data_IF_674868296658
#
_entry.id   IF_674868296658
#
_cell.length_a   1.000
_cell.length_b   1.000
_cell.length_c   1.000
_cell.angle_alpha   90.00
_cell.angle_beta   90.00
_cell.angle_gamma   90.00
#
_symmetry.space_group_name_H-M   'P 1'
#
loop_
_entity.id
_entity.type
_entity.pdbx_description
1 polymer ?
#
# COMPACT_ATOMS: atom_id res chain seq x y z
N UNK A 1 2.27 -12.35 24.99
CA UNK A 1 2.81 -14.10 25.13
C UNK A 1 3.39 -14.10 23.72
N UNK A 2 4.49 -15.05 24.59
CA UNK A 2 5.56 -14.96 22.71
C UNK A 2 5.48 -15.58 21.86
N UNK A 3 5.74 -15.42 20.66
CA UNK A 3 5.05 -15.86 19.46
C UNK A 3 5.45 -17.64 19.36
N UNK A 4 6.33 -17.97 19.97
CA UNK A 4 6.59 -19.31 20.26
C UNK A 4 5.26 -19.83 20.96
N UNK A 5 4.77 -19.65 22.30
CA UNK A 5 3.87 -20.25 22.79
C UNK A 5 2.16 -20.11 22.65
N UNK A 6 2.44 -19.34 21.54
CA UNK A 6 1.31 -18.69 20.56
C UNK A 6 1.39 -20.37 19.46
N UNK A 7 2.33 -20.74 18.95
CA UNK A 7 2.61 -21.43 18.03
C UNK A 7 2.53 -23.03 18.60
N UNK A 8 2.47 -23.21 19.85
CA UNK A 8 2.89 -24.32 20.22
C UNK A 8 1.04 -24.55 20.97
N UNK A 9 0.66 -23.79 21.06
CA UNK A 9 -0.81 -23.88 21.67
C UNK A 9 -0.97 -23.65 23.00
N UNK A 10 -0.31 -23.09 23.53
CA UNK A 10 0.25 -22.85 25.60
C UNK A 10 -0.31 -21.89 25.41
N UNK A 11 -1.61 -21.09 25.44
CA UNK A 11 -2.27 -19.86 25.70
C UNK A 11 -3.00 -20.28 27.24
N UNK A 12 -2.95 -19.41 28.39
CA UNK A 12 -3.52 -19.73 29.48
C UNK A 12 -5.34 -18.88 28.88
N UNK A 13 -5.79 -19.57 29.96
CA UNK A 13 -7.32 -19.61 29.63
C UNK A 13 -7.47 -18.36 29.46
N UNK A 14 -7.12 -17.02 30.21
CA UNK A 14 -7.60 -15.69 29.91
C UNK A 14 -7.09 -15.36 28.48
N UNK A 15 -5.95 -15.78 27.97
CA UNK A 15 -5.53 -15.39 26.99
C UNK A 15 -6.15 -16.36 25.26
N UNK A 16 -6.61 -17.54 25.43
CA UNK A 16 -7.94 -17.63 25.15
C UNK A 16 -9.34 -17.49 24.57
N UNK A 17 -9.77 -16.73 26.25
CA UNK A 17 -10.95 -16.23 26.08
C UNK A 17 -10.05 -14.65 25.05
N UNK A 18 -9.76 -13.68 25.39
CA UNK A 18 -9.57 -12.41 24.80
C UNK A 18 -9.00 -13.18 23.41
N UNK A 19 -8.58 -14.30 22.72
CA UNK A 19 -8.71 -14.56 21.38
C UNK A 19 -9.61 -14.85 21.03
N UNK A 20 -10.46 -15.10 21.31
CA UNK A 20 -11.73 -15.71 20.59
C UNK A 20 -12.89 -14.54 20.45
N UNK A 21 -12.84 -13.79 21.83
CA UNK A 21 -13.46 -12.14 21.45
C UNK A 21 -13.09 -11.77 20.22
N UNK A 22 -11.93 -11.94 19.96
CA UNK A 22 -10.62 -10.77 18.88
C UNK A 22 -11.25 -11.75 17.57
N UNK A 23 -11.49 -12.83 17.31
CA UNK A 23 -11.64 -13.61 16.21
C UNK A 23 -12.87 -13.21 16.28
N UNK A 24 -14.21 -13.56 16.73
CA UNK A 24 -15.46 -12.93 16.83
C UNK A 24 -15.43 -12.02 15.41
N UNK A 25 -14.32 -10.66 16.29
CA UNK A 25 -15.00 -9.63 15.18
C UNK A 25 -14.12 -9.99 13.97
N UNK A 26 -13.18 -10.33 13.60
CA UNK A 26 -12.38 -10.50 12.55
C UNK A 26 -13.50 -11.57 11.85
N UNK A 27 -14.16 -12.98 11.83
CA UNK A 27 -15.00 -13.36 11.56
C UNK A 27 -16.46 -12.50 10.96
N UNK A 28 -16.76 -11.35 11.18
CA UNK A 28 -17.52 -10.58 10.94
C UNK A 28 -17.43 -9.80 10.08
N UNK A 29 -16.04 -9.41 9.59
CA UNK A 29 -15.46 -8.66 8.89
C UNK A 29 -15.31 -8.72 7.41
N UNK A 30 -15.88 -7.84 6.84
CA UNK A 30 -16.30 -8.36 5.19
C UNK A 30 -14.51 -8.88 4.41
N UNK A 31 -13.90 -9.57 4.99
CA UNK A 31 -12.09 -10.15 4.66
C UNK A 31 -12.59 -11.60 4.10
N UNK A 32 -11.85 -12.04 2.49
CA UNK A 32 -12.26 -12.84 1.74
C UNK A 32 -10.47 -13.38 1.78
N UNK A 33 -10.24 -14.39 2.27
CA UNK A 33 -8.69 -14.95 1.70
C UNK A 33 -8.72 -16.03 0.70
N UNK A 34 -8.13 -16.10 0.14
CA UNK A 34 -7.51 -16.97 -0.51
C UNK A 34 -5.73 -17.49 -0.33
N UNK A 35 -6.14 -18.97 0.05
CA UNK A 35 -4.69 -19.57 0.11
C UNK A 35 -4.22 -20.06 -1.04
N UNK A 36 -4.62 -20.39 -1.90
CA UNK A 36 -4.39 -20.95 -3.12
C UNK A 36 -2.84 -20.72 -3.34
N UNK A 37 -2.16 -21.95 -3.16
CA UNK A 37 -0.28 -21.46 -3.32
C UNK A 37 -0.22 -21.44 -4.43
N UNK A 38 -0.38 -21.07 -5.58
CA UNK A 38 -0.50 -21.11 -6.98
C UNK A 38 -1.09 -20.60 -7.82
N UNK A 39 -1.60 -18.99 -7.73
CA UNK A 39 -2.76 -18.46 -8.20
C UNK A 39 -2.48 -17.67 -9.98
N UNK A 40 -3.29 -18.19 -10.92
CA UNK A 40 -3.27 -17.85 -12.14
C UNK A 40 -3.50 -16.50 -12.36
N UNK A 41 -3.17 -15.50 -13.09
CA UNK A 41 -4.11 -13.88 -13.16
C UNK A 41 -5.22 -14.21 -13.85
N UNK A 42 -5.52 -15.66 -14.91
CA UNK A 42 -6.72 -15.58 -14.75
C UNK A 42 -8.24 -16.51 -13.82
N UNK A 43 -7.84 -17.31 -12.72
CA UNK A 43 -8.35 -17.16 -11.66
C UNK A 43 -8.61 -16.19 -10.74
N UNK A 44 -7.61 -15.42 -10.66
CA UNK A 44 -7.64 -14.45 -9.52
C UNK A 44 -9.06 -13.37 -10.41
N UNK A 45 -8.55 -12.98 -11.71
CA UNK A 45 -9.72 -12.60 -12.32
C UNK A 45 -10.98 -12.96 -12.23
N UNK A 46 -11.42 -13.99 -12.31
CA UNK A 46 -12.60 -15.06 -12.49
C UNK A 46 -12.96 -14.73 -10.73
N UNK A 47 -12.46 -14.87 -9.61
CA UNK A 47 -12.83 -15.22 -8.34
C UNK A 47 -12.78 -14.00 -7.96
N UNK A 48 -12.39 -12.86 -8.55
CA UNK A 48 -12.50 -11.12 -8.42
C UNK A 48 -13.82 -10.54 -8.95
N UNK A 49 -13.98 -11.06 -10.22
CA UNK A 49 -15.41 -10.80 -10.25
C UNK A 49 -16.27 -11.09 -9.54
N UNK A 50 -16.23 -12.58 -9.44
CA UNK A 50 -17.11 -13.04 -8.47
C UNK A 50 -17.54 -12.51 -7.04
N UNK A 51 -16.39 -12.02 -6.71
CA UNK A 51 -16.53 -11.38 -5.07
C UNK A 51 -17.15 -10.07 -5.02
N UNK A 52 -16.71 -9.39 -6.34
CA UNK A 52 -17.43 -7.87 -6.52
C UNK A 52 -18.64 -7.86 -6.78
N UNK A 53 -19.23 -9.18 -7.42
CA UNK A 53 -20.68 -8.90 -7.73
C UNK A 53 -21.21 -9.34 -6.52
N UNK A 54 -20.80 -10.49 -5.88
CA UNK A 54 -21.86 -11.36 -4.35
C UNK A 54 -21.74 -10.48 -3.33
N UNK A 55 -19.97 -9.59 -3.02
CA UNK A 55 -19.78 -8.83 -1.96
C UNK A 55 -19.70 -7.72 -1.96
N UNK A 56 -19.70 -7.87 -3.38
CA UNK A 56 -18.80 -5.25 -3.34
C UNK A 56 -17.76 -5.42 -2.39
N UNK A 57 -17.22 -6.18 -2.94
CA UNK A 57 -15.38 -6.01 -2.00
C UNK A 57 -15.00 -4.84 -2.83
N UNK A 58 -14.21 -4.45 -2.08
CA UNK A 58 -13.54 -3.05 -2.62
C UNK A 58 -12.25 -3.03 -2.38
N UNK A 59 -11.30 -3.76 -2.26
CA UNK A 59 -9.53 -3.99 -2.38
C UNK A 59 -9.23 -4.85 -2.58
N UNK A 60 -8.31 -5.37 -3.25
CA UNK A 60 -7.62 -6.51 -3.21
C UNK A 60 -6.31 -6.43 -2.94
N UNK A 61 -6.07 -7.38 -2.43
CA UNK A 61 -4.25 -7.17 -1.94
C UNK A 61 -4.04 -8.97 -1.99
N UNK A 62 -2.70 -8.93 -3.06
CA UNK A 62 -1.74 -9.76 -3.24
C UNK A 62 -0.21 -9.83 -2.61
N UNK A 63 -0.41 -11.37 -2.14
CA UNK A 63 1.30 -11.36 -1.42
C UNK A 63 1.84 -12.65 -1.88
N UNK A 64 2.28 -13.01 -2.81
CA UNK A 64 2.69 -11.74 -3.63
C UNK A 64 3.50 -12.49 -4.73
N UNK A 65 3.31 -10.86 -5.48
CA UNK A 65 3.49 -11.05 -7.32
C UNK A 65 4.39 -12.19 -7.93
N UNK A 66 5.00 -12.86 -7.15
CA UNK A 66 5.93 -13.68 -7.61
C UNK A 66 5.75 -15.05 -7.10
N UNK A 67 4.50 -15.39 -6.73
CA UNK A 67 3.96 -16.19 -6.66
C UNK A 67 2.82 -16.74 -7.17
N UNK A 68 2.67 -15.68 -8.32
CA UNK A 68 1.38 -16.01 -9.58
C UNK A 68 2.39 -16.23 -10.65
N UNK A 69 1.13 -16.98 -11.58
CA UNK A 69 2.16 -17.57 -12.96
C UNK A 69 0.82 -17.05 -14.09
N UNK A 70 0.76 -17.18 -15.12
CA UNK A 70 0.21 -16.95 -16.31
C UNK A 70 -0.91 -18.25 -16.49
N UNK A 71 -0.49 -19.56 -16.14
CA UNK A 71 -1.05 -20.74 -16.45
C UNK A 71 -0.80 -20.84 -17.87
N UNK A 72 0.28 -20.89 -18.48
CA UNK A 72 0.98 -21.46 -19.44
C UNK A 72 1.93 -22.59 -19.24
N UNK A 73 1.14 -23.85 -19.64
CA UNK A 73 2.79 -25.11 -19.73
C UNK A 73 3.39 -25.02 -20.54
N UNK A 74 3.91 -23.95 -21.37
CA UNK A 74 4.95 -23.78 -21.79
C UNK A 74 6.14 -22.87 -20.97
N UNK A 75 7.00 -23.63 -19.91
CA UNK A 75 7.88 -22.91 -19.33
C UNK A 75 9.15 -22.24 -20.15
N UNK A 76 8.88 -21.64 -21.25
CA UNK A 76 10.39 -21.62 -22.00
C UNK A 76 9.86 -19.94 -21.97
N UNK A 77 9.24 -19.08 -21.37
CA UNK A 77 9.08 -17.74 -21.07
C UNK A 77 10.06 -17.04 -20.15
N UNK A 78 11.14 -15.75 -19.96
CA UNK A 78 11.63 -14.90 -19.20
C UNK A 78 10.73 -14.42 -17.94
N UNK A 79 10.56 -14.99 -17.29
CA UNK A 79 10.25 -14.68 -15.53
C UNK A 79 9.92 -12.72 -15.70
N UNK A 80 10.77 -12.05 -16.46
CA UNK A 80 10.29 -10.68 -16.35
C UNK A 80 9.23 -10.47 -17.53
N UNK A 81 8.98 -10.89 -18.37
CA UNK A 81 8.00 -11.43 -19.65
C UNK A 81 6.42 -11.36 -18.48
N UNK A 82 6.77 -12.66 -17.75
CA UNK A 82 5.75 -13.02 -17.27
C UNK A 82 5.27 -12.26 -16.28
N UNK A 83 5.86 -11.57 -15.58
CA UNK A 83 5.86 -10.55 -14.34
C UNK A 83 4.93 -9.55 -14.71
N UNK A 84 5.65 -8.99 -15.99
CA UNK A 84 5.07 -8.00 -16.81
C UNK A 84 3.54 -8.07 -17.90
N UNK A 85 3.35 -9.17 -17.62
CA UNK A 85 2.19 -9.60 -18.34
C UNK A 85 0.80 -9.69 -16.79
N UNK A 86 1.03 -10.10 -16.37
CA UNK A 86 0.48 -10.49 -14.66
C UNK A 86 0.26 -8.56 -14.07
N UNK A 87 1.56 -7.54 -14.96
CA UNK A 87 1.26 -6.30 -14.15
C UNK A 87 0.06 -5.93 -14.85
N UNK A 88 0.52 -5.82 -16.10
CA UNK A 88 -0.99 -5.37 -17.13
C UNK A 88 -2.13 -5.91 -16.81
N UNK A 89 -2.09 -7.58 -16.86
CA UNK A 89 -3.56 -8.01 -16.25
C UNK A 89 -4.32 -7.31 -15.21
N UNK A 90 -3.28 -7.15 -14.06
CA UNK A 90 -3.71 -6.65 -12.79
C UNK A 90 -4.03 -5.11 -12.79
N UNK A 91 -3.39 -4.25 -13.70
CA UNK A 91 -3.65 -2.91 -13.94
C UNK A 91 -5.38 -2.74 -14.47
N UNK A 92 -5.57 -3.60 -15.48
CA UNK A 92 -6.92 -4.31 -16.51
C UNK A 92 -7.93 -4.49 -15.49
N UNK A 93 -7.39 -5.56 -14.61
CA UNK A 93 -8.77 -6.24 -13.75
C UNK A 93 -8.76 -4.47 -12.59
N UNK A 94 -8.37 -3.83 -12.25
CA UNK A 94 -8.17 -3.04 -11.48
C UNK A 94 -9.49 -2.06 -11.67
N UNK A 95 -9.18 -1.26 -13.04
CA UNK A 95 -10.20 -0.43 -14.25
C UNK A 95 -11.31 -1.14 -14.35
N UNK A 96 -11.33 -2.33 -14.88
CA UNK A 96 -12.42 -3.49 -15.28
C UNK A 96 -13.48 -3.50 -13.73
N UNK A 97 -12.96 -2.99 -12.73
CA UNK A 97 -13.86 -3.69 -11.28
C UNK A 97 -14.15 -2.17 -10.77
N UNK A 98 -13.63 -1.81 -11.20
CA UNK A 98 -13.07 0.00 -10.19
C UNK A 98 -13.09 0.24 -8.90
N UNK A 99 -12.09 -1.03 -8.64
CA UNK A 99 -11.63 -1.53 -7.42
C UNK A 99 -9.71 -1.33 -6.65
N UNK A 100 -9.29 -0.58 -6.55
CA UNK A 100 -8.26 -0.61 -6.15
C UNK A 100 -7.02 -1.89 -6.02
N UNK A 101 -5.63 -2.05 -6.59
CA UNK A 101 -5.15 -3.40 -6.61
C UNK A 101 -3.64 -3.18 -5.95
N UNK A 102 -3.38 -3.61 -4.31
CA UNK A 102 -2.43 -3.92 -4.43
C UNK A 102 -1.82 -4.82 -3.99
N UNK A 103 -0.64 -5.00 -4.51
CA UNK A 103 0.39 -6.13 -5.08
C UNK A 103 1.63 -5.86 -4.52
N UNK A 104 2.24 -6.99 -3.37
CA UNK A 104 3.67 -6.82 -2.77
C UNK A 104 4.30 -7.38 -3.51
N UNK A 105 5.65 -6.84 -3.68
CA UNK A 105 6.43 -7.21 -4.42
C UNK A 105 7.80 -7.71 -3.73
N UNK A 106 8.63 -8.72 -3.81
CA UNK A 106 9.80 -8.89 -3.17
C UNK A 106 10.89 -7.94 -4.16
N UNK A 107 11.62 -7.14 -3.53
CA UNK A 107 13.34 -6.60 -4.41
C UNK A 107 14.28 -7.49 -4.25
N UNK A 108 14.97 -6.91 -5.39
CA UNK A 108 16.38 -7.72 -5.91
C UNK A 108 17.12 -7.94 -4.89
N UNK A 109 17.50 -8.66 -4.56
CA UNK A 109 19.26 -9.16 -3.65
C UNK A 109 20.59 -8.16 -3.90
N UNK A 110 20.14 -7.27 -4.89
CA UNK A 110 21.26 -6.22 -5.24
C UNK A 110 21.02 -5.42 -4.29
N UNK A 111 20.21 -4.83 -3.44
CA UNK A 111 19.58 -4.28 -2.24
C UNK A 111 20.59 -4.26 -1.19
N UNK A 112 20.73 -5.88 -0.78
CA UNK A 112 21.57 -6.42 -0.06
C UNK A 112 22.79 -6.45 0.19
N UNK A 113 23.20 -6.04 -1.44
CA UNK A 113 24.86 -6.63 -1.75
C UNK A 113 25.46 -4.64 -1.51
N UNK A 114 24.36 -3.96 -2.18
CA UNK A 114 24.71 -2.63 -2.63
C UNK A 114 25.83 -1.84 -1.44
N UNK A 115 26.45 -1.44 -1.35
CA UNK A 115 27.06 -0.42 -0.55
C UNK A 115 26.39 0.63 0.31
N UNK A 116 26.49 1.09 1.25
CA UNK A 116 25.80 2.93 1.49
C UNK A 116 24.27 2.41 2.57
N UNK A 117 23.22 3.20 2.19
CA UNK A 117 22.28 3.66 2.77
C UNK A 117 21.38 1.95 2.53
N UNK A 118 21.83 1.37 1.71
CA UNK A 118 20.54 -0.05 1.19
C UNK A 118 19.30 0.53 1.24
N UNK A 119 18.99 1.78 1.38
CA UNK A 119 17.84 2.55 0.64
C UNK A 119 17.23 2.29 -0.48
N UNK A 120 16.26 1.62 -0.73
CA UNK A 120 15.23 0.80 -2.25
C UNK A 120 15.29 1.71 -2.72
N UNK A 121 15.59 1.67 -4.31
CA UNK A 121 15.06 2.52 -5.60
C UNK A 121 14.51 1.87 -6.43
N UNK A 122 13.30 2.29 -7.45
CA UNK A 122 12.57 2.04 -8.44
C UNK A 122 13.44 0.67 -9.10
N UNK A 123 15.00 1.05 -9.39
CA UNK A 123 15.72 0.16 -10.84
C UNK A 123 15.87 -1.59 -9.43
N UNK A 124 15.52 -1.30 -8.18
CA UNK A 124 15.25 -2.90 -7.49
C UNK A 124 14.04 -3.06 -7.92
N UNK A 125 12.96 -3.10 -8.37
CA UNK A 125 12.17 -3.42 -8.64
C UNK A 125 12.37 -4.52 -10.22
N UNK A 126 13.55 -5.12 -9.95
CA UNK A 126 14.67 -5.79 -10.87
C UNK A 126 13.88 -6.83 -12.23
N UNK A 127 12.94 -7.45 -11.47
CA UNK A 127 12.53 -8.34 -12.52
C UNK A 127 11.15 -8.09 -13.29
N UNK A 128 11.20 -6.85 -13.49
CA UNK A 128 9.99 -5.48 -13.60
C UNK A 128 10.06 -4.00 -13.90
N UNK A 129 10.95 -3.67 -14.86
CA UNK A 129 10.49 -2.63 -14.91
C UNK A 129 9.63 -2.42 -15.39
N UNK A 130 8.00 -3.27 -16.11
CA UNK A 130 7.12 -3.30 -16.49
C UNK A 130 5.86 -2.95 -15.35
N UNK A 131 6.45 -3.75 -14.10
CA UNK A 131 5.61 -3.15 -12.88
C UNK A 131 5.82 -1.33 -12.85
N UNK A 132 6.72 -1.06 -12.52
CA UNK A 132 6.93 0.04 -12.57
C UNK A 132 6.44 1.55 -13.49
N UNK A 133 6.21 0.74 -14.73
CA UNK A 133 5.19 1.42 -15.73
C UNK A 133 3.81 1.40 -15.27
N UNK A 134 3.37 0.55 -15.32
CA UNK A 134 1.71 -0.25 -15.12
C UNK A 134 1.36 0.36 -13.71
N UNK A 135 2.07 0.20 -12.50
CA UNK A 135 1.37 0.66 -11.48
C UNK A 135 1.31 2.32 -11.28
N UNK A 136 0.41 2.75 -10.99
CA UNK A 136 0.02 4.39 -10.40
C UNK A 136 1.22 4.92 -9.27
N UNK A 137 1.26 4.07 -8.09
CA UNK A 137 2.07 4.40 -6.69
C UNK A 137 2.98 3.23 -6.99
N UNK A 138 4.18 3.54 -6.50
CA UNK A 138 5.05 2.42 -5.76
C UNK A 138 5.80 3.29 -4.45
N UNK A 139 5.42 2.17 -3.60
CA UNK A 139 6.07 2.54 -2.30
C UNK A 139 6.91 1.45 -1.75
N UNK A 140 7.96 1.37 -1.01
CA UNK A 140 8.81 0.90 -0.46
C UNK A 140 8.75 0.74 1.17
N UNK A 141 9.23 -0.24 1.50
CA UNK A 141 9.03 -0.21 3.22
C UNK A 141 10.54 -0.49 3.52
N UNK A 142 10.93 0.64 3.90
CA UNK A 142 12.58 0.50 4.21
C UNK A 142 13.12 0.51 5.98
N UNK A 143 13.70 -0.74 6.66
CA UNK A 143 13.83 -0.27 7.96
C UNK A 143 15.92 -0.71 8.23
N UNK A 144 16.61 0.95 8.79
CA UNK A 144 17.90 0.82 8.28
C UNK A 144 18.48 -0.51 9.53
N UNK A 145 17.84 -0.73 10.49
CA UNK A 145 17.78 -1.39 11.74
C UNK A 145 18.08 -2.84 10.74
N UNK A 146 17.24 -3.23 10.24
CA UNK A 146 17.40 -4.91 9.82
C UNK A 146 18.47 -5.07 8.60
N UNK A 147 18.74 -3.79 8.21
CA UNK A 147 20.80 -4.03 7.68
C UNK A 147 21.83 -3.41 8.35
N UNK A 148 21.96 -3.51 10.08
CA UNK A 148 22.68 -2.86 10.79
C UNK A 148 22.95 -1.49 10.33
N UNK A 149 22.09 -1.07 10.26
CA UNK A 149 22.72 0.60 10.00
C UNK A 149 21.69 1.06 11.22
N UNK A 150 22.07 1.90 12.12
CA UNK A 150 22.20 2.60 12.90
C UNK A 150 21.37 4.09 13.24
N UNK A 151 21.81 4.57 12.22
CA UNK A 151 21.40 5.97 12.18
C UNK A 151 21.08 6.25 10.63
N UNK A 152 20.30 7.42 10.50
CA UNK A 152 19.77 7.45 9.21
C UNK A 152 20.92 9.29 8.74
N UNK A 153 20.38 8.47 6.93
CA UNK A 153 21.56 9.20 6.34
C UNK A 153 21.20 10.64 6.46
N UNK A 154 20.91 11.55 7.59
CA UNK A 154 20.38 13.21 7.70
C UNK A 154 21.73 13.39 7.88
N UNK A 155 21.28 14.78 7.88
CA UNK A 155 22.25 15.62 8.82
C UNK A 155 22.98 15.62 9.97
N UNK A 156 21.71 14.86 10.91
CA UNK A 156 21.93 15.16 12.09
C UNK A 156 22.42 13.95 12.61
N UNK A 157 22.45 13.08 11.59
CA UNK A 157 22.36 11.27 11.69
C UNK A 157 21.59 10.89 12.87
N UNK A 158 20.39 11.07 13.11
CA UNK A 158 19.56 10.64 13.76
C UNK A 158 19.21 9.39 14.05
N UNK A 159 19.12 8.60 14.94
CA UNK A 159 19.45 7.18 15.27
C UNK A 159 17.93 6.63 14.81
N UNK A 160 18.32 5.27 14.15
CA UNK A 160 17.48 4.86 13.10
C UNK A 160 16.63 3.52 14.13
N UNK A 161 17.11 2.99 15.19
CA UNK A 161 16.86 1.63 16.06
C UNK A 161 14.56 1.73 16.66
N UNK A 162 14.57 0.50 15.98
CA UNK A 162 12.97 0.58 16.36
C UNK A 162 12.72 1.73 15.11
N UNK A 163 12.86 2.19 14.08
CA UNK A 163 12.34 2.85 12.82
C UNK A 163 12.06 2.29 11.40
N UNK A 164 11.38 2.45 10.91
CA UNK A 164 11.20 2.45 9.40
C UNK A 164 10.83 3.87 8.99
N UNK A 165 10.93 3.45 7.47
CA UNK A 165 10.24 4.11 6.80
C UNK A 165 9.66 4.12 5.52
N UNK A 166 8.37 4.47 5.25
CA UNK A 166 7.72 4.40 4.33
C UNK A 166 7.85 5.45 2.99
N UNK A 167 8.44 5.25 1.62
CA UNK A 167 8.74 5.46 0.74
C UNK A 167 8.19 5.30 -0.36
N UNK A 168 7.21 6.75 -0.93
CA UNK A 168 6.24 6.84 -2.48
C UNK A 168 7.65 7.21 -2.91
N UNK A 169 8.16 6.09 -4.08
CA UNK A 169 9.15 6.28 -4.95
C UNK A 169 8.51 6.82 -6.37
N UNK A 170 7.31 6.46 -6.57
CA UNK A 170 6.82 6.74 -7.75
C UNK A 170 5.23 6.98 -7.35
N UNK A 171 4.27 8.36 -7.52
CA UNK A 171 3.08 8.30 -7.95
C UNK A 171 2.79 9.35 -9.29
N UNK A 172 1.79 8.91 -10.16
CA UNK A 172 1.46 9.07 -11.18
C UNK A 172 1.28 10.62 -11.27
N UNK A 173 0.28 10.92 -10.14
CA UNK A 173 -1.04 12.41 -9.66
C UNK A 173 -0.02 13.26 -8.49
N UNK A 174 0.55 12.88 -8.44
CA UNK A 174 0.91 13.10 -6.85
C UNK A 174 2.47 13.16 -6.63
N UNK A 175 2.77 13.97 -5.48
CA UNK A 175 4.26 14.39 -5.07
C UNK A 175 4.65 12.89 -4.37
N UNK A 176 6.13 12.92 -4.54
CA UNK A 176 6.70 11.97 -3.52
C UNK A 176 7.22 12.11 -2.54
N UNK A 177 7.23 11.43 -1.69
CA UNK A 177 7.21 11.80 -0.09
C UNK A 177 8.01 10.41 0.10
N UNK A 178 8.40 10.64 2.10
CA UNK A 178 8.80 9.83 2.66
C UNK A 178 8.49 9.60 3.72
N UNK A 179 7.79 8.80 4.84
CA UNK A 179 7.70 9.21 6.02
C UNK A 179 8.21 8.16 7.07
N UNK A 180 8.96 9.16 8.08
CA UNK A 180 9.27 7.83 8.85
C UNK A 180 8.13 7.46 9.91
N UNK A 181 8.18 6.17 10.34
CA UNK A 181 7.56 5.45 10.89
C UNK A 181 8.11 4.50 12.43
N UNK A 182 7.58 4.30 13.31
CA UNK A 182 7.84 3.58 14.30
C UNK A 182 7.78 2.12 14.14
N UNK A 183 8.67 1.35 14.24
CA UNK A 183 8.34 -0.21 14.09
C UNK A 183 8.80 -1.10 15.40
N UNK A 184 7.42 -1.71 15.61
CA UNK A 184 7.56 -2.43 17.28
C UNK A 184 7.54 -3.94 16.45
N UNK A 185 9.16 -4.35 16.85
CA UNK A 185 9.20 -5.80 15.76
C UNK A 185 8.79 -6.85 16.70
N UNK A 186 8.33 -7.00 18.07
CA UNK A 186 7.78 -7.88 18.85
C UNK A 186 6.01 -8.47 18.48
N UNK A 187 5.75 -7.25 17.70
CA UNK A 187 4.72 -7.62 16.77
C UNK A 187 4.48 -6.90 15.61
N UNK A 188 5.58 -6.98 14.90
CA UNK A 188 5.77 -7.11 13.34
C UNK A 188 5.17 -5.82 12.84
N UNK A 189 4.54 -4.60 13.86
CA UNK A 189 3.67 -3.41 13.44
C UNK A 189 4.67 -2.02 13.40
N UNK A 190 3.51 -1.22 12.39
CA UNK A 190 4.09 0.04 12.46
C UNK A 190 3.43 0.98 12.62
N UNK A 191 3.91 2.31 13.55
CA UNK A 191 2.80 2.91 13.97
C UNK A 191 3.69 4.29 13.81
N UNK A 192 2.64 5.59 13.85
CA UNK A 192 3.22 6.87 13.64
C UNK A 192 4.33 6.97 14.99
N UNK A 193 5.61 8.04 14.58
CA UNK A 193 6.25 8.20 15.15
C UNK A 193 6.45 9.74 16.38
N UNK A 194 5.13 10.27 15.78
CA UNK A 194 4.18 11.04 16.72
C UNK A 194 3.69 10.42 17.68
N UNK A 195 3.84 10.58 19.25
CA UNK A 195 2.55 10.23 20.14
C UNK A 195 1.17 10.28 20.16
N UNK A 196 0.01 9.85 20.82
CA UNK A 196 -0.87 9.53 20.71
C UNK A 196 -1.90 10.28 20.53
N UNK A 197 -1.83 11.69 20.49
CA UNK A 197 -3.03 13.05 19.78
C UNK A 197 -2.78 13.56 18.57
N UNK A 198 -2.12 13.04 17.94
CA UNK A 198 -2.85 13.44 16.22
C UNK A 198 -3.99 13.01 15.18
N UNK A 199 -5.34 13.75 15.04
CA UNK A 199 -6.06 12.98 14.61
C UNK A 199 -5.36 13.31 13.09
N UNK A 200 -4.99 12.53 12.49
CA UNK A 200 -4.79 12.78 10.93
C UNK A 200 -5.29 14.07 10.49
N UNK A 201 -5.03 15.33 10.82
CA UNK A 201 -5.69 16.53 9.46
C UNK A 201 -4.87 16.23 8.22
N UNK A 202 -5.08 15.63 7.31
CA UNK A 202 -4.72 15.60 6.15
C UNK A 202 -5.31 17.28 5.25
N UNK A 203 -4.31 17.61 5.63
CA UNK A 203 -3.96 19.38 4.96
C UNK A 203 -3.38 18.62 3.51
N UNK A 204 -4.93 18.85 2.60
CA UNK A 204 -4.30 18.70 1.17
C UNK A 204 -3.53 20.19 0.57
N UNK A 205 -2.50 19.93 0.19
CA UNK A 205 -1.84 21.34 -0.54
C UNK A 205 -2.49 21.95 -1.03
N UNK A 206 -3.54 21.65 -1.84
CA UNK A 206 -4.19 21.66 -2.80
C UNK A 206 -5.57 22.49 -2.32
N UNK A 207 -5.59 22.67 -0.97
CA UNK A 207 -6.69 23.18 -0.80
C UNK A 207 -6.42 23.30 1.18
N UNK A 208 -5.65 24.56 1.19
CA UNK A 208 -5.32 24.85 2.59
C UNK A 208 -6.23 25.77 3.63
N UNK A 209 -7.30 26.40 2.86
CA UNK A 209 -8.90 26.81 3.93
C UNK A 209 -9.89 25.88 4.20
N UNK A 210 -10.12 24.84 3.79
CA UNK A 210 -10.90 23.98 4.03
C UNK A 210 -11.10 23.31 5.85
N UNK A 211 -11.04 24.42 6.81
CA UNK A 211 -11.16 23.57 8.12
C UNK A 211 -12.69 23.31 7.79
N UNK A 212 -12.88 22.32 8.03
CA UNK A 212 -14.49 21.23 8.35
C UNK A 212 -14.97 22.06 9.31
N UNK A 213 -14.98 23.24 9.91
CA UNK A 213 -16.17 23.55 10.76
C UNK A 213 -16.77 24.90 10.43
N UNK A 214 -17.82 24.66 9.62
CA UNK A 214 -19.36 25.69 9.68
C UNK A 214 -20.30 25.37 8.86
N UNK A 215 -20.94 24.18 9.22
CA UNK A 215 -22.14 24.09 8.73
C UNK A 215 -23.39 25.01 9.83
N UNK A 216 -22.99 26.12 9.21
CA UNK A 216 -23.96 27.71 9.42
C UNK A 216 -24.57 27.58 8.07
N UNK A 217 -26.05 27.88 7.86
CA UNK A 217 -26.87 27.80 7.12
C UNK A 217 -26.81 28.35 5.61
N UNK A 218 -27.66 28.42 4.70
CA UNK A 218 -27.03 29.56 3.65
C UNK A 218 -27.71 30.46 3.55
N UNK A 219 -27.44 31.79 3.65
CA UNK A 219 -28.29 32.32 3.23
C UNK A 219 -27.59 33.65 1.69
N UNK A 220 -28.35 33.87 1.09
CA UNK A 220 -28.46 34.70 -0.36
C UNK A 220 -27.00 34.18 -1.40
N UNK A 221 -27.41 33.32 -2.29
CA UNK A 221 -27.59 33.06 -3.49
C UNK A 221 -27.61 34.50 -4.57
N UNK A 222 -26.86 35.03 -4.39
CA UNK A 222 -26.36 36.43 -5.24
C UNK A 222 -26.38 35.59 -6.79
N UNK A 223 -26.76 35.43 -7.72
CA UNK A 223 -27.01 35.43 -9.14
C UNK A 223 -26.10 36.95 -9.63
N UNK A 224 -25.00 36.58 -10.13
CA UNK A 224 -24.03 37.16 -10.89
C UNK A 224 -24.42 37.12 -12.53
N UNK A 225 -25.67 37.84 -13.07
CA UNK A 225 -25.64 37.54 -14.39
C UNK A 225 -24.46 38.66 -15.05
N UNK A 226 -23.46 38.03 -16.35
CA UNK A 226 -22.69 39.19 -17.11
C UNK A 226 -23.29 39.20 -18.51
N UNK A 227 -23.51 40.54 -17.89
CA UNK A 227 -24.02 41.04 -19.76
C UNK A 227 -22.59 41.32 -20.03
N UNK A 228 -22.17 40.72 -21.33
CA UNK A 228 -20.82 41.23 -22.10
C UNK A 228 -21.45 41.29 -23.34
N UNK A 229 -21.77 42.86 -23.40
CA UNK A 229 -21.58 43.27 -24.99
C UNK A 229 -21.64 44.53 -25.07
N UNK A 230 -20.55 44.70 -26.17
CA UNK A 230 -20.41 45.47 -26.50
C UNK A 230 -18.65 46.42 -26.10
N UNK A 231 -17.66 46.57 -26.90
CA UNK A 231 -17.37 47.49 -27.72
C UNK A 231 -15.83 47.42 -28.45
N UNK A 232 -15.76 47.70 -29.95
CA UNK A 232 -14.77 48.35 -30.80
C UNK A 232 -13.88 49.30 -30.56
N UNK A 233 -12.72 49.60 -30.74
CA UNK A 233 -11.96 50.67 -31.28
C UNK A 233 -10.94 50.97 -30.46
N UNK A 234 -9.99 50.93 -30.57
CA UNK A 234 -8.98 51.18 -31.61
C UNK A 234 -7.16 50.45 -31.47
#
# INVERSE_FOLDING_TARGET
ASDVYKRQGKLAEHEWQQLNIKVSDLESAPLYIDDSPSLTIFELRAKARRLASSHGIKLIIIDYLQLMNIGSSNKVGNREQEISTISRNLKALAKELDIPVIALSQLSRAVETRGGTKRPILSDLRESGAIEQDADIVSFLYRPEYYGINEWDDEMKTPSEGQGEFIVAKHRNGALDSIKLKFIANLGKFEDLGGFDSPFEFQSKLNPDNKLSDFSEPSDCLLYTSDAADDKQC
#
